data_IF_732291231771
#
_entry.id   IF_732291231771
#
_cell.length_a   1.000
_cell.length_b   1.000
_cell.length_c   1.000
_cell.angle_alpha   90.00
_cell.angle_beta   90.00
_cell.angle_gamma   90.00
#
_symmetry.space_group_name_H-M   'P 1'
#
loop_
_entity.id
_entity.type
_entity.pdbx_description
1 polymer ?
#
# COMPACT_ATOMS: atom_id res chain seq x y z
N UNK A 1 -1.84 -7.93 7.92
CA UNK A 1 -0.56 -8.29 7.76
C UNK A 1 -0.07 -9.32 7.00
N UNK A 2 1.42 -9.74 7.29
CA UNK A 2 1.74 -10.90 6.49
C UNK A 2 1.48 -12.68 7.69
N UNK A 3 0.23 -13.59 7.14
CA UNK A 3 0.40 -14.71 7.78
C UNK A 3 1.70 -15.45 8.02
N UNK A 4 1.88 -16.52 9.12
CA UNK A 4 3.36 -17.01 9.05
C UNK A 4 2.67 -18.45 8.27
N UNK A 5 3.50 -18.81 7.37
CA UNK A 5 3.52 -19.71 5.79
C UNK A 5 2.85 -19.18 4.68
N UNK A 6 2.81 -17.69 4.78
CA UNK A 6 2.12 -16.62 3.62
C UNK A 6 3.31 -15.97 3.15
N UNK A 7 3.48 -15.94 1.50
CA UNK A 7 4.43 -14.76 0.65
C UNK A 7 4.14 -13.78 1.34
N UNK A 8 5.26 -12.48 0.89
CA UNK A 8 4.39 -11.08 1.14
C UNK A 8 3.86 -10.93 0.14
N UNK A 9 3.61 -11.16 -1.65
CA UNK A 9 2.74 -11.36 -2.47
C UNK A 9 1.59 -11.97 -2.31
N UNK A 10 1.54 -13.00 -1.73
CA UNK A 10 0.28 -13.27 -1.36
C UNK A 10 -0.26 -12.71 -0.40
N UNK A 11 -0.21 -12.34 0.63
CA UNK A 11 -0.78 -11.21 1.43
C UNK A 11 -1.10 -9.93 0.69
N UNK A 12 0.19 -9.26 -0.05
CA UNK A 12 -0.45 -8.16 -0.49
C UNK A 12 -1.88 -8.60 -1.39
N UNK A 13 -1.66 -8.97 -2.28
CA UNK A 13 -3.37 -9.43 -2.73
C UNK A 13 -4.34 -9.96 -2.02
N UNK A 14 -4.26 -10.70 -1.02
CA UNK A 14 -4.92 -11.11 0.27
C UNK A 14 -5.96 -9.87 0.99
N UNK A 15 -5.03 -9.04 0.96
CA UNK A 15 -5.43 -7.91 2.04
C UNK A 15 -5.86 -6.88 0.99
N UNK A 16 -5.67 -7.07 -0.26
CA UNK A 16 -6.12 -6.11 -1.11
C UNK A 16 -7.85 -6.35 -1.59
N UNK A 17 -7.96 -7.72 -1.06
CA UNK A 17 -9.37 -8.02 -1.48
C UNK A 17 -10.39 -8.29 0.16
N UNK A 18 -9.77 -8.57 1.03
CA UNK A 18 -10.33 -8.60 2.32
C UNK A 18 -10.64 -6.92 2.92
N UNK A 19 -9.54 -5.84 2.50
CA UNK A 19 -10.02 -4.51 3.26
C UNK A 19 -11.08 -4.08 2.48
N UNK A 20 -10.95 -4.08 0.74
CA UNK A 20 -11.52 -3.37 -0.04
C UNK A 20 -12.04 -3.72 -1.40
N UNK A 21 -12.13 -5.43 -1.45
CA UNK A 21 -12.40 -6.41 -2.07
C UNK A 21 -12.45 -6.30 -4.05
N UNK A 22 -11.01 -5.45 -3.60
CA UNK A 22 -10.21 -5.49 -5.09
C UNK A 22 -9.68 -6.29 -5.62
N UNK A 23 -10.11 -6.70 -6.41
CA UNK A 23 -8.63 -7.77 -7.16
C UNK A 23 -7.69 -6.89 -8.06
N UNK A 24 -6.56 -7.48 -7.13
CA UNK A 24 -5.25 -6.69 -7.77
C UNK A 24 -4.43 -7.69 -8.62
N UNK A 25 -3.54 -7.17 -9.53
CA UNK A 25 -2.74 -7.78 -10.34
C UNK A 25 -1.34 -7.29 -10.01
N UNK A 26 0.02 -8.22 -9.08
CA UNK A 26 0.89 -7.17 -8.82
C UNK A 26 2.02 -6.91 -10.19
N UNK A 27 2.66 -5.68 -10.35
CA UNK A 27 3.68 -5.36 -10.94
C UNK A 27 5.10 -5.84 -10.76
N UNK A 28 5.32 -5.12 -9.49
CA UNK A 28 6.73 -5.31 -9.06
C UNK A 28 6.67 -5.27 -7.30
N UNK A 29 7.57 -5.53 -6.80
CA UNK A 29 8.01 -5.28 -5.46
C UNK A 29 8.75 -4.04 -6.13
N UNK A 30 8.12 -2.58 -5.04
CA UNK A 30 8.68 -1.55 -5.26
C UNK A 30 9.87 -1.40 -4.04
N UNK A 31 9.74 -1.30 -2.90
CA UNK A 31 10.57 -1.14 -2.01
C UNK A 31 9.99 -1.30 -0.70
N UNK A 32 10.93 -1.71 0.33
CA UNK A 32 10.63 -2.09 2.37
C UNK A 32 11.12 -0.68 2.91
N UNK A 33 9.84 -0.56 3.26
CA UNK A 33 10.09 0.44 4.28
C UNK A 33 10.14 0.06 5.70
N UNK A 34 11.11 0.21 6.47
CA UNK A 34 11.68 -0.91 7.85
C UNK A 34 12.30 -0.01 8.52
N UNK A 35 12.04 1.58 9.03
CA UNK A 35 12.59 2.82 9.99
C UNK A 35 11.89 2.30 11.42
N UNK A 36 12.31 1.98 12.07
CA UNK A 36 12.50 1.78 13.42
C UNK A 36 11.13 2.60 14.01
N UNK A 37 10.88 3.28 13.90
CA UNK A 37 10.11 4.21 14.29
C UNK A 37 8.69 4.98 13.67
N UNK A 38 8.78 4.08 12.39
CA UNK A 38 7.59 4.13 11.56
C UNK A 38 5.97 4.04 11.97
N UNK A 39 6.21 2.80 12.77
CA UNK A 39 4.92 2.69 13.38
C UNK A 39 5.16 2.81 15.29
N UNK A 40 4.55 4.03 15.80
CA UNK A 40 4.99 4.32 17.13
C UNK A 40 4.66 2.95 18.08
N UNK A 41 4.02 1.99 18.06
CA UNK A 41 3.40 0.96 18.35
C UNK A 41 4.73 -0.10 18.92
N UNK A 42 5.23 -0.79 17.72
CA UNK A 42 6.34 -1.63 17.99
C UNK A 42 7.10 -1.53 16.33
N UNK A 43 8.34 -1.69 16.01
CA UNK A 43 8.52 -1.83 14.90
C UNK A 43 8.51 -3.01 14.00
N UNK A 44 8.22 -2.02 12.93
CA UNK A 44 6.74 -3.04 11.54
C UNK A 44 7.73 -2.99 10.55
N UNK A 45 7.85 -3.71 9.74
CA UNK A 45 8.27 -3.21 8.41
C UNK A 45 6.62 -2.70 7.06
N UNK A 46 6.83 -2.55 6.03
CA UNK A 46 5.76 -2.79 4.98
C UNK A 46 6.37 -2.86 4.46
N UNK A 47 6.42 -4.10 3.22
CA UNK A 47 6.94 -4.19 1.97
C UNK A 47 5.85 -3.64 0.79
N UNK A 48 6.29 -2.64 0.14
CA UNK A 48 5.18 -2.35 -0.80
C UNK A 48 5.56 -2.96 -1.81
N UNK A 49 3.98 -3.12 -2.61
CA UNK A 49 3.79 -3.71 -4.02
C UNK A 49 3.41 -2.37 -5.20
N UNK A 50 3.77 -2.52 -6.39
CA UNK A 50 2.71 -2.00 -7.31
C UNK A 50 2.33 -3.43 -8.14
N UNK A 51 0.68 -2.35 -7.82
CA UNK A 51 -0.06 -3.20 -9.00
C UNK A 51 -1.53 -2.03 -9.15
N UNK A 52 -1.98 -3.22 -10.56
CA UNK A 52 -3.22 -2.78 -10.81
C UNK A 52 -4.26 -3.44 -10.27
N UNK A 53 -5.44 -2.70 -10.05
CA UNK A 53 -6.69 -2.90 -9.97
C UNK A 53 -7.82 -3.13 -10.99
N UNK A 54 -8.70 -3.89 -10.83
CA UNK A 54 -9.82 -4.36 -11.26
C UNK A 54 -10.99 -4.52 -10.77
N UNK A 55 -12.40 -3.82 -11.37
CA UNK A 55 -13.38 -3.58 -10.85
C UNK A 55 -13.87 -2.37 -9.74
N UNK A 56 -14.72 -2.39 -9.12
CA UNK A 56 -15.57 -1.58 -8.22
C UNK A 56 -14.42 -1.78 -6.76
N UNK A 57 -14.05 -0.76 -6.28
CA UNK A 57 -13.88 -1.10 -4.46
C UNK A 57 -14.44 -0.79 -3.65
N UNK A 58 -15.03 -1.91 -2.63
CA UNK A 58 -15.88 -1.73 -1.58
C UNK A 58 -15.04 -2.00 -0.26
N UNK A 59 -15.11 -0.65 0.13
CA UNK A 59 -14.39 -0.73 2.05
C UNK A 59 -15.44 -2.15 2.70
N UNK A 60 -14.59 -2.60 3.38
CA UNK A 60 -15.08 -3.98 4.08
C UNK A 60 -14.66 -4.13 5.36
N UNK A 61 -13.59 -5.17 5.71
CA UNK A 61 -13.27 -5.32 7.12
C UNK A 61 -13.05 -4.25 7.83
N UNK A 62 -11.81 -3.45 7.55
CA UNK A 62 -11.18 -2.92 8.56
C UNK A 62 -11.60 -0.79 8.15
N UNK A 63 -11.74 -0.72 7.10
CA UNK A 63 -11.90 0.03 6.08
C UNK A 63 -13.21 0.86 6.07
N UNK A 64 -13.49 1.56 6.96
CA UNK A 64 -14.99 2.50 7.10
C UNK A 64 -15.14 3.05 5.92
N UNK A 65 -14.27 3.93 5.56
CA UNK A 65 -14.36 4.74 4.05
C UNK A 65 -13.51 4.34 2.99
N UNK A 66 -13.95 3.99 1.96
CA UNK A 66 -12.97 4.30 0.95
C UNK A 66 -13.50 5.26 -0.58
N UNK A 67 -12.01 5.52 -0.89
CA UNK A 67 -11.92 6.64 -2.25
C UNK A 67 -11.03 6.39 -3.43
N UNK A 68 -11.30 6.74 -4.14
CA UNK A 68 -10.33 6.67 -5.32
C UNK A 68 -9.57 7.95 -5.37
N UNK A 69 -8.61 7.92 -5.54
CA UNK A 69 -7.84 9.50 -5.92
C UNK A 69 -7.12 9.63 -6.84
N UNK A 70 -7.48 10.44 -7.74
CA UNK A 70 -6.29 11.06 -8.55
C UNK A 70 -5.05 11.45 -8.16
N UNK A 71 -3.85 11.58 -7.68
CA UNK A 71 -2.44 12.10 -7.41
C UNK A 71 -2.56 13.55 -6.97
N UNK A 72 -3.30 14.26 -7.20
CA UNK A 72 -3.33 15.67 -6.98
C UNK A 72 -4.81 15.75 -5.72
N UNK A 73 -4.92 14.79 -5.21
CA UNK A 73 -6.37 14.57 -4.87
C UNK A 73 -5.99 13.83 -3.02
N UNK A 74 -5.06 13.61 -3.06
CA UNK A 74 -4.23 12.69 -1.92
C UNK A 74 -4.70 13.39 -0.73
N UNK A 75 -5.17 13.06 0.42
CA UNK A 75 -5.27 13.95 1.39
C UNK A 75 -3.85 14.13 2.22
N UNK A 76 -3.91 14.93 3.16
CA UNK A 76 -2.28 15.58 3.62
C UNK A 76 -1.62 14.79 4.90
N UNK A 77 -3.02 14.04 5.22
CA UNK A 77 -2.85 13.59 6.69
C UNK A 77 -2.73 12.38 6.61
N UNK A 78 -1.78 11.63 6.00
CA UNK A 78 -1.93 9.85 5.83
C UNK A 78 -1.55 9.38 7.01
N UNK A 79 -1.59 7.70 7.53
CA UNK A 79 -1.02 7.17 8.35
C UNK A 79 0.02 6.51 8.07
N UNK A 80 1.23 6.37 9.45
CA UNK A 80 2.65 6.34 9.24
C UNK A 80 3.47 7.18 8.37
N UNK A 81 3.80 6.62 7.67
CA UNK A 81 4.99 7.35 7.08
C UNK A 81 4.42 7.20 5.37
N UNK A 82 2.96 6.86 5.01
CA UNK A 82 2.10 6.09 3.69
C UNK A 82 2.24 7.86 2.86
N UNK A 83 2.59 9.01 3.56
CA UNK A 83 3.12 10.73 2.51
C UNK A 83 4.42 9.83 1.75
N UNK A 84 5.23 9.70 2.38
CA UNK A 84 6.77 9.19 2.06
C UNK A 84 6.77 8.10 0.59
N UNK A 85 5.89 7.13 0.90
CA UNK A 85 5.73 6.21 0.47
C UNK A 85 4.85 6.42 -1.02
N UNK A 86 3.80 7.33 -0.98
CA UNK A 86 3.42 8.14 -1.91
C UNK A 86 3.77 8.76 -2.98
N UNK A 87 5.01 9.41 -2.24
CA UNK A 87 5.78 10.52 -3.07
C UNK A 87 7.01 9.89 -3.28
N UNK A 88 7.52 8.53 -3.17
CA UNK A 88 8.44 7.48 -3.75
C UNK A 88 7.79 7.13 -5.00
N UNK A 89 6.51 6.78 -4.99
CA UNK A 89 5.92 5.93 -5.59
C UNK A 89 5.73 7.43 -7.29
N UNK A 90 5.31 8.40 -6.65
CA UNK A 90 4.94 9.59 -7.65
C UNK A 90 6.44 9.75 -8.43
N UNK A 91 7.51 9.59 -7.75
CA UNK A 91 8.66 10.39 -8.26
C UNK A 91 9.47 9.63 -9.24
N UNK A 92 9.22 7.93 -8.86
CA UNK A 92 9.24 6.52 -9.70
C UNK A 92 8.74 7.03 -10.72
N UNK A 93 7.10 6.81 -10.89
CA UNK A 93 5.87 7.05 -12.05
C UNK A 93 6.46 7.91 -13.12
N UNK A 94 6.76 9.31 -12.29
CA UNK A 94 6.87 10.28 -13.05
C UNK A 94 8.45 10.72 -14.11
N UNK A 95 9.52 9.84 -13.36
CA UNK A 95 10.92 10.25 -13.47
C UNK A 95 11.49 8.96 -13.10
N UNK A 96 10.98 7.89 -12.97
CA UNK A 96 11.80 6.60 -13.02
C UNK A 96 12.79 6.83 -12.05
N UNK A 97 12.83 7.39 -10.89
CA UNK A 97 13.48 7.60 -9.85
C UNK A 97 13.20 6.70 -8.54
N UNK A 98 14.13 5.67 -8.23
CA UNK A 98 13.45 4.59 -7.10
C UNK A 98 13.96 5.60 -5.48
N UNK A 99 13.30 4.87 -4.62
CA UNK A 99 13.76 5.51 -3.32
C UNK A 99 15.56 5.03 -2.91
#
# INVERSE_FOLDING_TARGET
FVDYGESVEAAAVREAQEEIRLQVELIEQFHVYSEPHRDPRQHTLSVVFLATGKGEPQAADDAKNLGIFHPWEIPANLCFDHDRILQDYLRYRHYGIRP
#
